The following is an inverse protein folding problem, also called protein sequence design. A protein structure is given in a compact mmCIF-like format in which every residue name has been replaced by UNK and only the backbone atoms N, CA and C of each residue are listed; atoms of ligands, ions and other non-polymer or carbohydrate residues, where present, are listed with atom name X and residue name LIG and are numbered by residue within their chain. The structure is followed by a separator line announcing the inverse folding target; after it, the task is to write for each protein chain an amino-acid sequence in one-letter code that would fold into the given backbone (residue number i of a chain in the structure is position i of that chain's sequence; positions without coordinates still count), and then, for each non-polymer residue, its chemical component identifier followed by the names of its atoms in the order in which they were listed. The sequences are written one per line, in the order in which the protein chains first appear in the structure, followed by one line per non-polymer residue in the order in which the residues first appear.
data_IF_219255377677
#
_entry.id   IF_219255377677
#
_cell.length_a   1.000
_cell.length_b   1.000
_cell.length_c   1.000
_cell.angle_alpha   90.00
_cell.angle_beta   90.00
_cell.angle_gamma   90.00
#
_symmetry.space_group_name_H-M   'P 1'
#
loop_
_entity.id
_entity.type
_entity.pdbx_description
1 polymer ?
#
# COMPACT_ATOMS: atom_id res chain seq x y z
N UNK A 1 -47.24 -6.06 6.69
CA UNK A 1 -45.68 -6.74 6.74
C UNK A 1 -45.25 -6.08 4.83
N UNK A 2 -45.06 -4.69 5.71
CA UNK A 2 -44.65 -3.62 4.40
C UNK A 2 -42.70 -4.34 4.08
N UNK A 3 -42.67 -4.84 3.08
CA UNK A 3 -41.48 -5.10 2.93
C UNK A 3 -40.23 -3.65 2.10
N UNK A 4 -39.46 -3.33 3.21
CA UNK A 4 -39.15 -2.61 2.85
C UNK A 4 -38.17 -2.22 1.60
N UNK A 5 -38.05 -2.02 0.15
CA UNK A 5 -37.51 -1.94 -1.52
C UNK A 5 -36.35 -1.34 -0.36
N UNK A 6 -35.16 -2.28 -0.78
CA UNK A 6 -33.58 -1.14 -0.52
C UNK A 6 -33.25 -0.60 -1.65
N UNK A 7 -33.78 0.91 -1.42
CA UNK A 7 -33.85 1.45 -2.23
C UNK A 7 -32.65 2.61 -2.33
N UNK A 8 -31.69 2.06 -2.47
CA UNK A 8 -30.48 2.37 -2.45
C UNK A 8 -29.02 1.84 -3.47
N UNK A 9 -29.53 0.67 -3.81
CA UNK A 9 -28.63 0.17 -4.57
C UNK A 9 -29.26 -0.13 -5.67
N UNK A 10 -28.51 -0.19 -7.17
CA UNK A 10 -28.45 0.10 -8.56
C UNK A 10 -28.36 -1.35 -8.69
N UNK A 11 -28.38 -2.02 -9.80
CA UNK A 11 -28.68 -3.20 -10.62
C UNK A 11 -27.25 -3.44 -11.10
N UNK A 12 -25.89 -2.83 -11.27
CA UNK A 12 -24.79 -3.35 -10.95
C UNK A 12 -24.83 -3.27 -9.24
N UNK A 13 -25.10 -3.99 -8.55
CA UNK A 13 -24.83 -4.44 -7.10
C UNK A 13 -24.66 -3.21 -6.13
N UNK A 14 -24.29 -2.46 -6.57
CA UNK A 14 -23.56 -0.99 -6.08
C UNK A 14 -24.61 0.15 -5.26
N UNK A 15 -23.97 0.64 -4.63
CA UNK A 15 -24.90 2.29 -4.16
C UNK A 15 -25.45 2.75 -4.94
N UNK A 16 -26.64 3.33 -5.63
CA UNK A 16 -26.47 4.28 -6.62
C UNK A 16 -26.46 5.29 -6.96
N UNK A 17 -26.06 6.38 -5.75
CA UNK A 17 -25.04 7.44 -5.70
C UNK A 17 -23.73 7.23 -5.80
N UNK A 18 -23.31 6.12 -5.51
CA UNK A 18 -21.57 5.66 -5.62
C UNK A 18 -21.12 5.23 -7.23
N UNK A 19 -22.79 4.83 -8.19
CA UNK A 19 -22.52 3.74 -9.20
C UNK A 19 -22.10 4.52 -10.13
N UNK A 20 -20.35 4.01 -10.84
CA UNK A 20 -20.16 5.24 -12.39
C UNK A 20 -21.08 4.61 -13.06
N UNK A 21 -21.23 3.56 -13.36
CA UNK A 21 -22.06 3.15 -14.79
C UNK A 21 -23.86 3.65 -14.62
N UNK A 22 -24.20 3.93 -13.17
CA UNK A 22 -25.57 4.90 -12.77
C UNK A 22 -25.15 6.32 -13.39
N UNK A 23 -23.90 6.68 -13.26
CA UNK A 23 -23.96 8.17 -13.20
C UNK A 23 -24.65 8.88 -12.02
N UNK A 24 -24.13 8.15 -10.81
CA UNK A 24 -24.67 8.32 -9.20
C UNK A 24 -24.06 9.78 -8.78
N UNK A 25 -25.09 10.50 -8.36
CA UNK A 25 -24.77 11.85 -7.72
C UNK A 25 -23.63 12.53 -7.48
N UNK A 26 -22.60 10.82 -6.65
CA UNK A 26 -21.19 11.47 -6.05
C UNK A 26 -20.37 11.03 -6.97
N UNK A 27 -20.53 10.38 -8.43
CA UNK A 27 -19.16 10.70 -9.55
C UNK A 27 -19.31 11.99 -10.34
N UNK A 28 -18.22 11.84 -10.89
CA UNK A 28 -17.61 13.45 -11.70
C UNK A 28 -17.95 12.47 -12.94
N UNK A 29 -17.79 13.61 -14.01
CA UNK A 29 -17.54 13.44 -15.47
C UNK A 29 -16.66 12.50 -15.90
N UNK A 30 -14.99 12.70 -14.62
CA UNK A 30 -14.26 11.47 -14.98
C UNK A 30 -14.31 10.72 -14.19
N UNK A 31 -15.21 10.21 -14.08
CA UNK A 31 -15.65 8.72 -13.38
C UNK A 31 -15.22 8.52 -11.95
N UNK A 32 -14.54 9.41 -11.37
CA UNK A 32 -14.33 9.63 -9.94
C UNK A 32 -15.16 10.26 -9.24
N UNK A 33 -15.09 9.63 -7.71
CA UNK A 33 -15.88 10.24 -6.73
C UNK A 33 -15.56 11.74 -6.48
N UNK A 34 -16.78 12.36 -6.54
CA UNK A 34 -16.67 13.87 -6.57
C UNK A 34 -15.63 14.49 -5.79
N UNK A 35 -15.98 14.23 -4.10
CA UNK A 35 -15.26 14.56 -2.81
C UNK A 35 -13.54 14.39 -3.38
N UNK A 36 -12.96 13.87 -3.79
CA UNK A 36 -11.75 12.68 -3.98
C UNK A 36 -11.34 14.06 -5.21
N UNK A 37 -11.98 14.28 -6.73
CA UNK A 37 -11.79 14.21 -7.62
C UNK A 37 -10.93 15.58 -7.82
N UNK A 38 -9.47 15.81 -8.19
CA UNK A 38 -8.77 17.03 -8.07
C UNK A 38 -9.24 17.93 -9.64
N UNK A 39 -9.45 17.40 -10.52
CA UNK A 39 -10.30 17.96 -11.33
C UNK A 39 -10.91 18.93 -11.29
N UNK A 40 -11.94 18.23 -10.60
CA UNK A 40 -13.58 18.65 -10.35
C UNK A 40 -13.08 19.82 -9.12
N UNK A 41 -12.06 19.76 -8.63
CA UNK A 41 -12.25 20.50 -7.14
C UNK A 41 -13.07 20.00 -5.95
N UNK A 42 -12.60 18.51 -5.96
CA UNK A 42 -13.69 18.09 -4.98
C UNK A 42 -13.57 18.51 -3.47
N UNK A 43 -14.98 18.57 -2.73
CA UNK A 43 -14.85 19.09 -1.36
C UNK A 43 -13.59 18.74 -0.65
N UNK A 44 -13.05 17.38 -0.66
CA UNK A 44 -12.22 16.81 -0.10
C UNK A 44 -10.39 17.03 -0.37
N UNK A 45 -10.42 18.01 -1.79
CA UNK A 45 -9.02 18.01 -2.45
C UNK A 45 -9.19 19.90 -1.62
N UNK A 46 -8.25 20.36 -1.10
CA UNK A 46 -7.59 21.30 -0.73
C UNK A 46 -6.66 22.29 -1.90
N UNK A 47 -6.37 23.54 -2.02
CA UNK A 47 -5.63 24.31 -3.29
C UNK A 47 -4.36 23.74 -3.38
N UNK A 48 -3.97 22.93 -2.25
CA UNK A 48 -2.42 22.30 -2.54
C UNK A 48 -2.47 21.26 -3.57
N UNK A 49 -3.47 20.81 -3.91
CA UNK A 49 -3.90 19.54 -4.43
C UNK A 49 -3.96 18.33 -3.54
N UNK A 50 -3.76 18.06 -2.79
CA UNK A 50 -3.75 17.17 -1.69
C UNK A 50 -5.47 16.66 -0.93
N UNK A 51 -5.56 15.49 -0.53
CA UNK A 51 -6.61 15.85 0.46
C UNK A 51 -6.48 16.51 1.47
N UNK A 52 -7.59 17.62 1.58
CA UNK A 52 -7.73 18.36 2.86
C UNK A 52 -7.36 18.30 4.15
N UNK A 53 -7.89 16.55 4.49
CA UNK A 53 -7.57 16.33 5.84
C UNK A 53 -6.30 15.71 5.89
N UNK A 54 -5.48 15.36 5.07
CA UNK A 54 -4.00 15.12 5.06
C UNK A 54 -2.83 16.09 4.88
N UNK A 55 -3.44 17.29 4.44
CA UNK A 55 -2.92 18.81 3.95
C UNK A 55 -2.22 19.28 5.63
N UNK A 56 -0.89 19.15 5.52
CA UNK A 56 -0.20 20.00 6.63
C UNK A 56 -1.01 21.61 6.59
N UNK A 57 -0.35 22.29 5.23
CA UNK A 57 -0.54 23.57 5.45
C UNK A 57 -2.00 24.24 5.38
N UNK A 58 -2.77 23.68 4.93
CA UNK A 58 -4.84 23.54 5.73
C UNK A 58 -5.00 22.70 6.74
N UNK A 59 -3.69 22.59 7.83
CA UNK A 59 -4.27 22.09 8.98
C UNK A 59 -5.13 20.71 9.66
N UNK A 60 -4.92 19.99 8.04
CA UNK A 60 -5.98 18.71 8.08
C UNK A 60 -5.25 18.43 9.30
N UNK A 61 -6.70 17.44 10.00
CA UNK A 61 -6.64 16.71 11.02
C UNK A 61 -5.95 15.53 11.23
N UNK A 62 -5.90 15.21 9.96
CA UNK A 62 -5.32 14.00 10.05
C UNK A 62 -3.77 13.69 10.11
N UNK A 63 -2.66 14.87 9.87
CA UNK A 63 -1.32 15.15 9.91
C UNK A 63 -1.17 15.81 11.31
N UNK A 64 -0.54 16.04 11.64
CA UNK A 64 0.36 17.52 13.21
C UNK A 64 1.42 17.96 12.12
N UNK A 65 1.78 18.40 13.23
CA UNK A 65 2.89 20.32 12.65
C UNK A 65 4.30 19.42 12.49
N UNK A 66 4.41 18.19 12.89
CA UNK A 66 5.69 17.53 12.35
C UNK A 66 5.49 17.01 11.15
N UNK A 67 4.28 16.93 10.15
CA UNK A 67 4.47 16.67 9.20
C UNK A 67 4.07 14.91 8.86
N UNK A 68 3.81 14.15 10.31
CA UNK A 68 3.36 13.14 10.29
C UNK A 68 2.00 12.85 10.72
N UNK A 69 1.53 11.70 9.95
CA UNK A 69 0.20 11.22 10.69
C UNK A 69 -0.01 11.02 12.06
N UNK A 70 -1.22 12.03 12.28
CA UNK A 70 -0.89 12.41 14.34
C UNK A 70 -1.60 11.40 14.75
N UNK A 71 -1.87 10.07 14.44
CA UNK A 71 -2.27 8.77 14.94
C UNK A 71 -0.59 7.94 15.42
N UNK A 72 0.12 8.45 14.49
CA UNK A 72 1.65 7.64 14.66
C UNK A 72 2.73 8.47 15.53
N UNK A 73 2.27 9.76 15.29
CA UNK A 73 3.55 10.68 15.84
C UNK A 73 3.64 10.48 17.34
N UNK A 74 5.17 10.24 17.38
CA UNK A 74 5.52 9.90 19.03
C UNK A 74 5.41 10.93 19.92
N UNK A 75 5.89 12.70 19.25
CA UNK A 75 6.22 14.21 19.67
C UNK A 75 4.73 14.32 20.22
N UNK A 76 3.86 13.72 19.40
CA UNK A 76 2.49 14.24 19.65
C UNK A 76 1.68 13.16 20.58
N UNK A 77 2.20 12.68 20.83
CA UNK A 77 2.03 11.17 21.96
C UNK A 77 0.11 10.29 20.81
N UNK A 78 0.18 10.61 19.50
CA UNK A 78 -0.62 9.87 18.83
C UNK A 78 -1.08 8.62 19.13
N UNK A 79 -2.80 8.28 19.07
CA UNK A 79 -3.51 7.40 19.56
C UNK A 79 -2.72 5.88 19.30
N UNK A 80 -1.88 5.82 18.54
CA UNK A 80 -1.22 4.72 17.44
C UNK A 80 0.05 4.02 18.27
N UNK A 81 0.72 4.98 19.72
CA UNK A 81 2.00 4.70 19.76
C UNK A 81 1.84 4.50 21.15
N UNK A 82 2.52 3.20 21.68
CA UNK A 82 2.27 3.17 23.36
C UNK A 82 2.81 3.48 24.21
N UNK A 83 2.85 2.97 25.17
CA UNK A 83 4.08 3.83 26.31
C UNK A 83 5.47 3.56 26.45
N UNK A 84 6.10 2.81 25.23
CA UNK A 84 7.13 2.24 24.69
C UNK A 84 7.40 2.89 23.75
N UNK A 85 6.79 3.72 23.37
CA UNK A 85 7.50 4.73 22.16
C UNK A 85 7.47 4.04 20.55
N UNK A 86 6.75 2.93 20.70
CA UNK A 86 6.21 2.33 19.38
C UNK A 86 5.10 2.56 19.10
N UNK A 87 4.79 2.12 17.81
CA UNK A 87 3.62 1.83 16.89
C UNK A 87 3.16 0.58 17.51
N UNK A 88 1.66 1.20 18.38
CA UNK A 88 1.13 0.25 19.11
C UNK A 88 0.78 -1.34 18.73
N UNK A 89 0.32 -1.13 17.27
CA UNK A 89 0.15 -3.00 16.84
C UNK A 89 1.26 -3.42 16.26
N UNK A 90 2.65 -2.76 16.41
CA UNK A 90 3.76 -3.77 16.03
C UNK A 90 4.97 -3.41 17.45
N UNK A 91 3.82 -3.19 18.80
CA UNK A 91 4.78 -3.32 19.81
C UNK A 91 4.47 -4.66 20.41
N UNK A 92 5.75 -5.53 21.26
CA UNK A 92 5.43 -7.21 21.14
C UNK A 92 4.73 -6.81 22.53
N UNK A 93 5.25 -6.19 23.56
CA UNK A 93 5.40 -5.83 25.17
C UNK A 93 3.76 -5.50 25.32
N UNK A 94 2.81 -4.77 24.20
CA UNK A 94 1.46 -4.28 24.46
C UNK A 94 0.26 -5.54 23.29
N UNK A 95 1.09 -6.98 23.05
CA UNK A 95 0.55 -7.64 22.62
C UNK A 95 0.19 -7.25 21.36
N UNK A 96 0.50 -6.45 20.55
CA UNK A 96 0.05 -5.63 19.14
C UNK A 96 0.04 -6.92 18.14
N UNK A 97 -1.12 -6.94 17.09
CA UNK A 97 -1.88 -7.75 16.34
C UNK A 97 -0.64 -7.64 15.13
N UNK A 98 0.18 -7.10 14.66
CA UNK A 98 1.16 -7.25 14.07
C UNK A 98 2.47 -8.06 14.29
N UNK A 99 2.54 -8.45 15.51
CA UNK A 99 3.98 -9.25 16.01
C UNK A 99 2.96 -10.68 16.99
N UNK A 100 3.66 -11.39 16.18
CA UNK A 100 3.63 -12.33 16.87
C UNK A 100 4.84 -13.06 18.04
N UNK A 101 4.53 -13.92 18.88
CA UNK A 101 5.34 -14.14 20.46
C UNK A 101 6.93 -14.30 19.96
N UNK A 102 6.85 -14.67 18.48
CA UNK A 102 8.43 -14.97 18.63
C UNK A 102 9.05 -13.61 17.74
N UNK A 103 8.21 -12.42 17.86
CA UNK A 103 9.17 -10.86 18.22
C UNK A 103 8.98 -10.73 16.00
N UNK A 104 8.40 -11.80 15.55
CA UNK A 104 8.08 -11.39 14.01
C UNK A 104 7.09 -11.02 13.23
N UNK A 105 7.15 -10.19 12.59
CA UNK A 105 5.20 -9.72 12.41
C UNK A 105 5.05 -10.85 12.11
N UNK A 106 3.60 -10.86 12.14
CA UNK A 106 2.76 -12.03 12.60
C UNK A 106 2.26 -12.96 10.81
N UNK A 107 2.29 -11.95 10.21
CA UNK A 107 2.29 -12.09 8.41
C UNK A 107 3.56 -12.48 8.19
N UNK A 108 4.27 -12.70 8.75
CA UNK A 108 6.16 -13.17 8.08
C UNK A 108 6.57 -14.33 8.79
N UNK A 109 5.57 -14.72 10.04
CA UNK A 109 6.30 -15.64 11.06
C UNK A 109 5.67 -17.23 10.60
N UNK A 110 6.63 -17.84 10.05
CA UNK A 110 6.32 -19.23 9.48
C UNK A 110 5.33 -19.80 10.69
N UNK A 111 6.34 -19.88 11.77
CA UNK A 111 5.66 -20.59 12.99
C UNK A 111 4.54 -20.87 13.55
N UNK A 112 3.95 -19.29 12.91
CA UNK A 112 2.46 -18.68 13.27
C UNK A 112 1.63 -19.06 11.86
N UNK A 113 2.07 -20.10 10.58
CA UNK A 113 1.40 -19.81 9.62
C UNK A 113 1.26 -18.66 8.92
N UNK A 114 1.77 -17.35 9.16
CA UNK A 114 2.09 -16.06 8.34
C UNK A 114 1.66 -16.28 7.09
N UNK A 115 0.44 -15.63 6.72
CA UNK A 115 0.16 -15.47 4.97
C UNK A 115 1.30 -15.45 3.86
N UNK A 116 2.50 -14.70 4.28
CA UNK A 116 3.31 -13.86 3.26
C UNK A 116 4.43 -15.03 3.45
N UNK A 117 4.96 -15.86 3.91
CA UNK A 117 5.30 -17.04 4.47
C UNK A 117 4.59 -18.34 3.84
N UNK A 118 5.70 -18.90 3.22
CA UNK A 118 5.43 -20.43 3.19
C UNK A 118 5.88 -21.70 4.49
N UNK A 119 5.75 -22.81 4.32
CA UNK A 119 6.25 -23.56 5.08
C UNK A 119 7.64 -24.02 4.63
N UNK A 120 8.17 -23.73 3.27
CA UNK A 120 9.68 -23.35 3.04
C UNK A 120 10.85 -22.31 3.93
N UNK A 121 9.86 -21.39 4.75
CA UNK A 121 10.50 -20.44 4.94
C UNK A 121 10.99 -19.56 4.06
N UNK A 122 10.03 -19.58 2.36
CA UNK A 122 10.76 -18.36 1.49
C UNK A 122 9.29 -17.53 1.21
N UNK A 123 8.83 -16.21 1.22
CA UNK A 123 8.03 -15.65 0.82
C UNK A 123 7.09 -16.42 -0.52
N UNK A 124 6.04 -16.41 -0.20
CA UNK A 124 5.08 -17.47 -0.68
C UNK A 124 4.89 -17.13 -1.91
N UNK A 125 4.58 -15.86 -2.52
CA UNK A 125 4.52 -15.15 -3.65
C UNK A 125 5.95 -15.74 -4.36
N UNK A 126 7.27 -15.86 -3.91
CA UNK A 126 8.66 -16.38 -4.36
C UNK A 126 8.69 -17.75 -4.45
N UNK A 127 8.31 -18.94 -3.82
CA UNK A 127 8.44 -19.80 -3.50
C UNK A 127 7.86 -20.89 -4.85
N UNK A 128 8.76 -21.33 -5.65
CA UNK A 128 8.32 -21.99 -7.08
C UNK A 128 7.51 -23.64 -6.00
N UNK A 129 7.94 -24.20 -5.36
CA UNK A 129 7.46 -25.37 -5.04
C UNK A 129 5.96 -24.86 -4.17
N UNK A 130 5.90 -23.69 -4.13
CA UNK A 130 4.45 -23.42 -3.89
C UNK A 130 3.48 -22.41 -4.88
N UNK A 131 3.95 -22.70 -5.84
CA UNK A 131 3.14 -21.68 -7.18
C UNK A 131 3.14 -20.29 -6.85
N UNK A 132 4.23 -19.68 -6.72
CA UNK A 132 4.41 -18.17 -6.53
C UNK A 132 4.13 -17.80 -7.54
N UNK A 133 3.16 -16.64 -7.45
CA UNK A 133 2.86 -15.72 -8.98
C UNK A 133 3.98 -14.96 -9.27
N UNK A 134 4.65 -15.08 -8.16
CA UNK A 134 6.05 -13.58 -8.74
C UNK A 134 7.17 -14.92 -9.91
N UNK A 135 7.20 -15.78 -9.66
CA UNK A 135 7.81 -16.84 -10.14
C UNK A 135 7.39 -17.33 -12.04
N UNK A 136 8.27 -16.99 -12.49
CA UNK A 136 7.91 -17.48 -14.52
C UNK A 136 8.05 -19.10 -14.43
N UNK A 137 7.40 -19.74 -15.87
CA UNK A 137 7.66 -21.04 -16.20
C UNK A 137 9.08 -21.35 -16.28
N UNK A 138 9.79 -20.22 -16.41
CA UNK A 138 11.38 -20.29 -16.81
C UNK A 138 12.33 -20.33 -15.01
N UNK A 139 11.21 -20.66 -14.07
CA UNK A 139 11.88 -20.82 -12.61
C UNK A 139 12.54 -19.74 -11.90
N UNK A 140 12.74 -18.54 -12.44
CA UNK A 140 12.93 -17.16 -12.54
C UNK A 140 11.82 -16.62 -11.75
N UNK A 141 12.05 -15.54 -11.05
CA UNK A 141 10.90 -14.05 -10.69
C UNK A 141 10.85 -13.71 -11.81
N UNK A 142 9.84 -13.41 -11.84
CA UNK A 142 9.21 -12.98 -13.30
C UNK A 142 9.61 -11.33 -14.07
N UNK A 143 9.67 -10.77 -12.54
CA UNK A 143 10.25 -9.31 -13.12
C UNK A 143 11.77 -9.17 -13.09
N UNK A 144 12.88 -10.34 -12.74
CA UNK A 144 14.09 -10.61 -13.06
C UNK A 144 14.57 -11.81 -14.39
N UNK A 145 12.92 -11.95 -15.31
CA UNK A 145 13.55 -12.95 -16.46
C UNK A 145 13.32 -12.11 -17.65
N UNK A 146 14.39 -12.20 -18.37
CA UNK A 146 14.47 -11.21 -19.77
C UNK A 146 13.49 -12.30 -20.66
N UNK A 147 13.70 -13.43 -20.74
CA UNK A 147 12.91 -14.31 -21.45
C UNK A 147 10.88 -13.72 -21.32
N UNK A 148 10.72 -13.43 -19.51
CA UNK A 148 9.37 -12.89 -19.77
C UNK A 148 9.38 -11.43 -20.06
N UNK A 149 10.34 -10.73 -21.18
CA UNK A 149 9.94 -9.16 -20.67
C UNK A 149 10.31 -8.52 -19.39
N UNK A 150 10.63 -9.58 -18.28
CA UNK A 150 11.12 -8.96 -17.08
C UNK A 150 11.47 -7.20 -17.14
N UNK A 151 10.52 -6.86 -16.23
CA UNK A 151 10.89 -4.42 -15.87
C UNK A 151 11.55 -4.24 -15.28
N UNK A 152 12.14 -5.43 -14.57
CA UNK A 152 13.58 -5.40 -13.84
C UNK A 152 14.98 -5.36 -14.57
N UNK A 153 14.90 -5.83 -15.65
CA UNK A 153 16.18 -6.39 -16.90
C UNK A 153 16.24 -4.97 -17.33
N UNK A 154 17.54 -4.74 -17.90
CA UNK A 154 17.39 -3.38 -19.10
C UNK A 154 17.53 -4.49 -20.37
N UNK A 155 17.78 -3.71 -21.73
CA UNK A 155 18.04 -3.36 -22.96
C UNK A 155 19.81 -4.54 -23.13
N UNK A 156 20.68 -4.24 -22.01
CA UNK A 156 21.88 -4.93 -21.87
C UNK A 156 22.07 -6.24 -20.60
N UNK A 157 20.90 -6.70 -20.69
CA UNK A 157 20.80 -8.13 -19.72
C UNK A 157 20.82 -7.84 -18.86
N UNK A 158 20.64 -7.00 -18.00
CA UNK A 158 21.47 -5.93 -16.44
C UNK A 158 20.08 -5.74 -15.80
N UNK A 159 20.51 -6.38 -14.10
CA UNK A 159 19.33 -5.43 -13.53
C UNK A 159 19.34 -4.32 -13.24
N UNK A 160 18.41 -3.59 -13.91
CA UNK A 160 18.16 -2.52 -14.17
C UNK A 160 19.15 -1.03 -13.55
N UNK A 161 18.63 -1.68 -12.02
CA UNK A 161 19.27 -0.58 -11.12
C UNK A 161 20.49 -1.51 -10.63
N UNK A 162 21.10 -1.84 -11.18
CA UNK A 162 22.75 -2.78 -11.03
C UNK A 162 23.43 -2.36 -12.26
N UNK A 163 22.83 -2.10 -13.31
CA UNK A 163 23.81 -1.34 -14.68
C UNK A 163 24.07 -0.10 -14.83
N UNK A 164 25.11 0.04 -14.87
CA UNK A 164 26.19 1.54 -15.08
C UNK A 164 25.40 2.45 -16.20
N UNK A 165 25.44 0.79 -17.56
CA UNK A 165 24.95 1.96 -18.92
C UNK A 165 23.53 2.53 -18.61
N UNK A 166 22.60 2.21 -17.43
CA UNK A 166 21.44 2.54 -17.57
C UNK A 166 21.12 3.59 -16.66
N UNK A 167 22.55 3.87 -15.46
CA UNK A 167 22.35 4.39 -14.44
C UNK A 167 21.85 4.40 -13.60
N UNK A 168 22.46 2.80 -13.26
CA UNK A 168 21.46 1.94 -11.92
C UNK A 168 21.36 2.64 -10.41
N UNK A 169 20.37 3.36 -10.05
CA UNK A 169 20.55 3.89 -8.40
C UNK A 169 20.70 3.08 -7.20
N UNK A 170 21.38 1.86 -7.84
CA UNK A 170 22.33 0.80 -6.83
C UNK A 170 23.79 0.83 -7.01
N UNK A 171 24.00 2.04 -7.62
CA UNK A 171 25.36 2.36 -7.54
C UNK A 171 25.73 3.43 -7.10
N UNK A 172 26.90 2.92 -6.01
CA UNK A 172 27.43 4.69 -5.21
C UNK A 172 28.29 4.83 -6.17
N UNK A 173 28.50 6.15 -6.53
CA UNK A 173 29.65 6.59 -7.00
C UNK A 173 30.95 7.02 -6.29
N UNK A 174 31.25 6.25 -5.12
CA UNK A 174 32.48 6.02 -4.47
C UNK A 174 33.47 5.56 -5.27
N UNK A 175 34.04 6.51 -6.31
CA UNK A 175 35.82 5.98 -6.45
C UNK A 175 36.52 5.76 -5.14
N UNK A 176 37.21 4.64 -5.07
CA UNK A 176 37.98 4.20 -4.13
C UNK A 176 38.83 5.13 -4.63
N UNK A 177 39.70 6.03 -3.81
CA UNK A 177 40.84 6.91 -3.67
C UNK A 177 41.42 5.51 -3.26
#
# INVERSE_FOLDING_TARGET
RQRRKTSGICDHGRQRSRCKDCRGGSICEHGRQRSGCKDCRGGGICEHGRQRSQCKDCGGGSICEHGRQRSQCKDCRGSGICEHGRIRSRCKGCGGGSICEHGRERSQCKDCGGGSICGHGRRRSQCKDCGGGSICEHGRIRSRCRGCGGGSICGHGRIRSRCKDCGGGSICKHAKV
#
